data_IF_150558340238
#
_entry.id   IF_150558340238
#
_cell.length_a   1.000
_cell.length_b   1.000
_cell.length_c   1.000
_cell.angle_alpha   90.00
_cell.angle_beta   90.00
_cell.angle_gamma   90.00
#
_symmetry.space_group_name_H-M   'P 1'
#
loop_
_entity.id
_entity.type
_entity.pdbx_description
1 polymer ?
#
# COMPACT_ATOMS: atom_id res chain seq x y z
N UNK A 1 25.37 -27.84 37.13
CA UNK A 1 24.54 -27.29 36.22
C UNK A 1 24.72 -28.28 34.82
N UNK A 2 24.10 -28.59 34.07
CA UNK A 2 24.21 -29.14 32.72
C UNK A 2 24.78 -28.09 31.64
N UNK A 3 25.72 -28.12 31.36
CA UNK A 3 26.62 -26.60 30.29
C UNK A 3 25.50 -27.23 28.97
N UNK A 4 25.45 -25.90 28.57
CA UNK A 4 24.70 -25.21 27.31
C UNK A 4 25.37 -26.15 26.36
N UNK A 5 24.18 -26.68 24.99
CA UNK A 5 24.92 -27.39 24.04
C UNK A 5 24.95 -26.35 23.06
N UNK A 6 25.84 -26.18 22.80
CA UNK A 6 25.88 -25.37 21.17
C UNK A 6 26.19 -25.40 20.33
N UNK A 7 25.48 -26.04 18.86
CA UNK A 7 26.16 -26.63 17.84
C UNK A 7 26.33 -25.50 16.49
N UNK A 8 27.17 -24.80 15.43
CA UNK A 8 26.73 -23.82 14.34
C UNK A 8 26.22 -24.21 13.38
N UNK A 9 25.73 -23.43 12.42
CA UNK A 9 25.05 -23.72 11.62
C UNK A 9 25.40 -22.89 10.23
N UNK A 10 26.16 -24.08 9.11
CA UNK A 10 26.67 -22.88 7.93
C UNK A 10 27.97 -23.27 7.04
N UNK A 11 28.10 -22.73 6.14
CA UNK A 11 29.45 -23.02 5.18
C UNK A 11 29.87 -25.04 5.04
N UNK A 12 29.80 -25.50 6.24
CA UNK A 12 30.26 -26.69 5.86
C UNK A 12 29.93 -27.99 7.39
N UNK A 13 29.10 -27.42 8.35
CA UNK A 13 29.59 -27.68 9.89
C UNK A 13 28.00 -28.88 9.57
N UNK A 14 26.77 -28.42 9.33
CA UNK A 14 25.73 -28.77 9.53
C UNK A 14 24.08 -27.89 8.84
N UNK A 15 23.56 -28.71 8.14
CA UNK A 15 22.44 -28.17 7.48
C UNK A 15 21.41 -28.03 8.16
N UNK A 16 21.17 -26.33 7.85
CA UNK A 16 19.71 -25.91 8.68
C UNK A 16 18.83 -26.36 9.15
N UNK A 17 18.08 -26.97 8.14
CA UNK A 17 16.89 -28.29 7.61
C UNK A 17 16.90 -29.48 8.52
N UNK A 18 18.32 -29.54 8.63
CA UNK A 18 18.37 -30.91 9.29
C UNK A 18 18.74 -30.93 11.29
N UNK A 19 18.57 -29.23 11.57
CA UNK A 19 19.31 -28.82 12.69
C UNK A 19 17.47 -28.32 13.36
N UNK A 20 16.68 -27.98 12.36
CA UNK A 20 15.09 -27.35 12.42
C UNK A 20 14.26 -28.65 12.67
N UNK A 21 14.49 -29.72 12.16
CA UNK A 21 13.77 -31.29 12.10
C UNK A 21 14.59 -31.53 13.35
N UNK A 22 15.61 -31.84 13.89
CA UNK A 22 16.20 -32.29 15.09
C UNK A 22 15.08 -31.70 16.54
N UNK A 23 15.59 -30.14 16.58
CA UNK A 23 14.59 -29.70 17.33
C UNK A 23 13.10 -29.90 17.37
N UNK A 24 12.58 -29.87 15.63
CA UNK A 24 11.33 -30.07 15.69
C UNK A 24 11.05 -31.35 16.01
N UNK A 25 11.39 -32.49 16.39
CA UNK A 25 11.16 -33.82 16.36
C UNK A 25 10.92 -33.78 18.25
N UNK A 26 11.39 -32.98 18.89
CA UNK A 26 11.64 -32.84 20.29
C UNK A 26 10.73 -32.28 20.71
N UNK A 27 10.31 -31.30 20.09
CA UNK A 27 9.24 -29.78 20.41
C UNK A 27 8.05 -30.03 20.83
N UNK A 28 7.17 -29.77 22.32
CA UNK A 28 5.92 -29.61 22.21
C UNK A 28 5.24 -28.15 21.43
N UNK A 29 6.30 -27.39 21.26
CA UNK A 29 5.53 -26.25 20.17
C UNK A 29 6.84 -25.12 19.81
N UNK A 30 6.39 -24.12 19.04
CA UNK A 30 7.34 -23.40 18.24
C UNK A 30 7.15 -22.21 18.40
N UNK A 31 8.07 -21.06 19.13
CA UNK A 31 7.58 -19.63 18.85
C UNK A 31 8.79 -18.86 17.87
N UNK A 32 8.42 -18.29 16.82
CA UNK A 32 9.83 -17.72 16.37
C UNK A 32 9.08 -16.46 15.27
N UNK A 33 10.28 -15.89 15.01
CA UNK A 33 10.00 -14.64 14.03
C UNK A 33 11.13 -14.49 12.88
N UNK A 34 10.54 -14.55 11.90
CA UNK A 34 11.96 -14.36 10.76
C UNK A 34 11.58 -13.57 10.06
N UNK A 35 12.38 -12.78 8.99
CA UNK A 35 12.28 -10.78 8.59
C UNK A 35 11.80 -11.38 7.10
N UNK A 36 12.23 -12.77 6.62
CA UNK A 36 11.34 -12.91 5.04
C UNK A 36 11.32 -14.17 4.95
N UNK A 37 9.84 -14.62 4.09
CA UNK A 37 9.74 -16.19 3.72
C UNK A 37 9.33 -15.81 2.47
N UNK A 38 9.51 -17.21 1.59
CA UNK A 38 8.88 -17.04 0.33
C UNK A 38 9.39 -18.56 -0.01
N UNK A 39 9.92 -19.62 1.09
CA UNK A 39 9.72 -21.18 0.90
C UNK A 39 8.00 -21.60 0.86
N UNK A 40 7.42 -22.32 0.05
CA UNK A 40 6.41 -22.97 0.36
C UNK A 40 6.84 -24.46 1.63
N UNK A 41 5.54 -23.64 2.25
CA UNK A 41 5.98 -25.11 3.44
C UNK A 41 5.88 -26.30 3.74
N UNK A 42 5.42 -26.82 2.08
CA UNK A 42 5.72 -28.52 1.81
C UNK A 42 7.60 -28.45 2.10
N UNK A 43 8.36 -27.85 1.44
CA UNK A 43 9.64 -27.61 1.49
C UNK A 43 10.18 -27.96 3.38
N UNK A 44 9.81 -27.69 4.25
CA UNK A 44 10.16 -27.88 5.43
C UNK A 44 10.01 -29.36 5.37
N UNK A 45 11.33 -29.86 6.59
CA UNK A 45 10.90 -30.88 7.59
C UNK A 45 9.40 -31.30 8.00
N UNK A 46 8.68 -32.66 8.12
CA UNK A 46 7.40 -33.23 8.52
C UNK A 46 7.26 -32.63 9.95
N UNK A 47 8.31 -32.61 10.41
CA UNK A 47 8.07 -32.63 12.12
C UNK A 47 8.01 -31.10 12.28
N UNK A 48 8.72 -30.26 11.52
CA UNK A 48 8.64 -28.45 11.47
C UNK A 48 7.11 -28.44 11.56
N UNK A 49 6.71 -28.89 10.27
CA UNK A 49 5.59 -28.57 9.21
C UNK A 49 4.74 -28.86 10.49
N UNK A 50 4.43 -29.88 11.45
CA UNK A 50 3.81 -30.70 12.20
C UNK A 50 3.18 -29.69 14.01
N UNK A 51 4.64 -29.46 14.37
CA UNK A 51 4.50 -28.69 15.33
C UNK A 51 4.19 -27.26 15.06
N UNK A 52 4.42 -26.98 13.87
CA UNK A 52 4.10 -25.05 13.74
C UNK A 52 2.47 -25.29 13.92
N UNK A 53 1.88 -26.55 13.53
CA UNK A 53 0.54 -26.42 13.67
C UNK A 53 0.07 -26.67 15.14
N UNK A 54 0.57 -26.88 16.15
CA UNK A 54 0.40 -26.65 17.66
C UNK A 54 -0.65 -25.63 17.99
N UNK A 55 -1.74 -25.25 18.71
CA UNK A 55 -1.80 -23.80 19.00
C UNK A 55 -1.30 -23.00 20.05
N UNK A 56 -0.07 -23.84 20.65
CA UNK A 56 0.62 -22.68 21.40
C UNK A 56 1.54 -21.99 20.58
N UNK A 57 2.14 -22.63 19.31
CA UNK A 57 2.79 -22.53 18.44
C UNK A 57 2.51 -21.27 17.93
N UNK A 58 3.55 -19.66 17.42
CA UNK A 58 3.74 -19.27 15.79
C UNK A 58 4.66 -18.72 15.76
N UNK A 59 4.23 -18.08 14.41
CA UNK A 59 5.75 -17.26 13.90
C UNK A 59 5.59 -16.02 13.08
N UNK A 60 6.05 -15.13 14.03
CA UNK A 60 5.62 -13.32 12.80
C UNK A 60 7.22 -13.33 11.75
N UNK A 61 6.01 -12.48 10.96
CA UNK A 61 6.52 -12.61 9.43
C UNK A 61 7.00 -11.08 8.97
N UNK A 62 7.60 -10.86 8.69
CA UNK A 62 7.73 -9.19 8.23
C UNK A 62 6.95 -9.43 6.60
N UNK A 63 5.83 -8.47 6.32
CA UNK A 63 5.29 -8.85 5.16
C UNK A 63 5.65 -7.83 3.95
N UNK A 64 7.07 -6.93 4.24
CA UNK A 64 7.97 -6.55 3.15
C UNK A 64 8.20 -7.36 2.48
N UNK A 65 8.79 -7.12 0.71
CA UNK A 65 9.15 -7.52 0.25
C UNK A 65 11.00 -7.83 0.66
N UNK A 66 10.78 -9.75 0.22
CA UNK A 66 10.74 -10.32 -0.64
C UNK A 66 9.66 -11.23 -0.56
N UNK A 67 9.04 -11.10 1.17
CA UNK A 67 8.11 -11.77 1.93
C UNK A 67 7.37 -12.26 0.72
N UNK A 68 6.61 -13.52 0.53
CA UNK A 68 5.87 -14.21 -0.66
C UNK A 68 4.41 -13.92 0.46
N UNK A 69 3.92 -13.48 0.06
CA UNK A 69 2.24 -13.27 0.80
C UNK A 69 1.10 -14.41 0.91
N UNK A 70 1.15 -14.90 -0.98
CA UNK A 70 0.52 -16.42 -1.16
C UNK A 70 1.22 -17.56 -0.60
N UNK A 71 2.13 -17.48 -0.55
CA UNK A 71 2.82 -18.68 0.79
C UNK A 71 2.64 -18.72 2.03
N UNK A 72 2.43 -17.71 2.64
CA UNK A 72 1.70 -17.86 3.95
C UNK A 72 0.33 -18.17 3.81
N UNK A 73 -0.40 -17.25 2.88
CA UNK A 73 -1.82 -17.63 2.29
C UNK A 73 -2.36 -19.12 2.43
N UNK A 74 -1.00 -19.74 1.97
CA UNK A 74 -1.85 -21.65 1.79
C UNK A 74 -1.44 -21.88 3.13
N UNK A 75 -0.99 -21.78 3.83
CA UNK A 75 -0.56 -22.34 5.53
C UNK A 75 -1.24 -21.43 6.45
N UNK A 76 -2.02 -20.22 6.21
CA UNK A 76 -2.63 -19.74 7.26
C UNK A 76 -3.54 -20.04 8.42
N UNK A 77 -4.02 -21.44 7.77
CA UNK A 77 -5.24 -21.90 8.77
C UNK A 77 -4.89 -23.13 9.27
N UNK A 78 -3.62 -23.74 9.31
CA UNK A 78 -3.06 -24.83 9.96
C UNK A 78 -1.87 -23.65 11.23
N UNK A 79 -1.68 -22.56 10.68
CA UNK A 79 0.17 -22.15 11.47
C UNK A 79 -0.69 -21.23 11.32
N UNK A 80 -0.49 -20.67 12.86
CA UNK A 80 -0.85 -19.38 13.88
C UNK A 80 0.84 -18.13 12.95
N UNK A 81 0.81 -17.49 11.91
CA UNK A 81 1.46 -16.97 11.58
C UNK A 81 0.73 -15.32 11.98
N UNK A 82 1.58 -14.24 12.49
CA UNK A 82 1.44 -12.96 12.67
C UNK A 82 2.05 -12.42 11.86
N UNK A 83 1.72 -11.11 11.09
CA UNK A 83 2.15 -10.21 10.18
C UNK A 83 2.93 -9.10 10.91
N UNK A 84 4.16 -9.17 11.02
CA UNK A 84 4.56 -7.28 11.65
C UNK A 84 4.35 -6.24 11.26
N UNK A 85 3.56 -5.50 12.30
CA UNK A 85 2.98 -4.30 11.66
C UNK A 85 3.92 -3.00 12.89
N UNK A 86 4.60 -2.44 12.00
CA UNK A 86 5.16 -0.94 12.98
C UNK A 86 3.58 -0.13 13.37
N UNK A 87 3.04 -0.04 14.04
CA UNK A 87 2.15 1.19 14.49
C UNK A 87 3.36 2.62 14.80
N UNK A 88 3.57 3.68 14.14
CA UNK A 88 3.55 4.53 13.75
C UNK A 88 2.85 5.31 12.92
N UNK A 89 2.23 6.01 13.91
CA UNK A 89 1.18 7.38 12.96
C UNK A 89 2.54 8.61 12.60
N UNK A 90 3.14 8.30 12.42
CA UNK A 90 4.47 9.53 11.70
C UNK A 90 5.41 8.59 10.36
N UNK A 91 4.85 9.08 8.74
CA UNK A 91 5.57 8.96 8.06
C UNK A 91 7.09 8.07 8.22
N UNK A 92 6.54 6.75 6.88
CA UNK A 92 7.40 5.40 6.96
C UNK A 92 8.67 6.11 7.20
N UNK A 93 9.21 6.00 8.68
CA UNK A 93 10.99 5.18 8.51
C UNK A 93 10.76 3.38 8.77
N UNK A 94 10.78 2.51 7.61
CA UNK A 94 10.44 1.04 7.57
C UNK A 94 11.74 0.65 8.61
N UNK A 95 10.99 0.53 9.91
CA UNK A 95 11.14 -0.54 11.34
C UNK A 95 10.81 -2.22 10.31
N UNK A 96 12.00 -2.40 9.55
CA UNK A 96 11.88 -3.89 9.43
C UNK A 96 12.43 -4.80 10.53
N UNK A 97 11.45 -5.99 10.40
CA UNK A 97 11.77 -7.05 11.32
C UNK A 97 12.56 -8.09 11.02
N UNK A 98 14.19 -7.39 11.28
CA UNK A 98 15.05 -8.41 10.53
C UNK A 98 15.33 -9.62 11.90
N UNK A 99 14.75 -9.83 12.38
CA UNK A 99 15.32 -11.18 13.08
C UNK A 99 14.65 -12.53 12.42
N UNK A 100 15.76 -13.47 12.87
CA UNK A 100 15.65 -14.82 12.41
C UNK A 100 15.89 -16.00 13.59
N UNK A 101 14.88 -15.84 14.46
CA UNK A 101 15.30 -16.86 15.42
C UNK A 101 14.09 -17.62 15.70
N UNK A 102 14.08 -18.45 16.43
CA UNK A 102 13.30 -19.54 16.75
C UNK A 102 13.59 -20.39 18.50
N UNK A 103 12.19 -20.10 18.82
CA UNK A 103 12.32 -20.86 20.57
C UNK A 103 11.23 -22.32 20.20
N UNK A 104 11.83 -23.40 20.91
CA UNK A 104 11.41 -24.83 20.66
C UNK A 104 11.23 -25.10 22.28
N UNK A 105 9.73 -25.17 22.98
CA UNK A 105 9.64 -25.58 23.80
C UNK A 105 10.00 -27.64 24.27
N UNK A 106 11.17 -28.54 24.41
CA UNK A 106 11.68 -29.61 24.56
C UNK A 106 10.25 -30.24 25.10
N UNK A 107 10.56 -31.52 25.17
CA UNK A 107 9.61 -31.95 25.37
C UNK A 107 10.09 -32.50 26.86
N UNK A 108 11.43 -32.66 26.93
CA UNK A 108 11.81 -33.25 28.25
C UNK A 108 11.93 -32.08 29.48
N UNK A 109 10.75 -31.19 29.52
CA UNK A 109 10.22 -30.03 30.11
C UNK A 109 11.42 -29.18 30.84
N UNK A 110 12.35 -29.51 30.66
CA UNK A 110 13.63 -28.78 31.32
C UNK A 110 14.32 -27.99 30.57
N UNK A 111 14.42 -28.19 29.45
CA UNK A 111 15.32 -27.90 27.97
C UNK A 111 14.34 -26.92 26.99
N UNK A 112 15.04 -25.85 26.62
CA UNK A 112 14.64 -25.06 25.52
C UNK A 112 15.87 -25.28 24.44
N UNK A 113 15.45 -25.48 22.93
CA UNK A 113 16.12 -25.37 21.77
C UNK A 113 15.82 -23.60 21.30
N UNK A 114 17.18 -23.37 20.63
CA UNK A 114 17.12 -21.67 20.20
C UNK A 114 18.29 -21.77 18.75
N UNK A 115 17.21 -21.38 18.39
CA UNK A 115 18.08 -21.20 16.47
C UNK A 115 18.24 -19.70 16.84
N UNK A 116 19.05 -18.99 16.26
CA UNK A 116 19.21 -17.58 15.85
C UNK A 116 20.58 -17.35 14.70
N UNK A 117 20.06 -16.16 14.26
CA UNK A 117 21.21 -15.96 13.02
C UNK A 117 20.63 -15.44 11.88
N UNK A 118 21.27 -15.88 10.63
CA UNK A 118 21.16 -14.62 9.45
C UNK A 118 20.34 -15.74 8.42
N UNK A 119 19.88 -17.04 8.59
CA UNK A 119 18.61 -17.95 7.85
C UNK A 119 17.49 -17.11 7.66
N UNK A 120 17.09 -16.52 6.48
CA UNK A 120 15.32 -16.34 6.69
C UNK A 120 15.20 -17.66 5.97
N UNK A 121 13.71 -17.63 5.98
CA UNK A 121 13.38 -18.91 5.11
C UNK A 121 12.86 -18.67 3.77
N UNK A 122 14.00 -18.67 2.97
CA UNK A 122 13.69 -18.04 1.27
C UNK A 122 15.05 -19.00 1.07
N UNK A 123 14.76 -19.60 -0.60
CA UNK A 123 15.41 -20.69 -1.29
C UNK A 123 16.76 -20.50 -0.89
N UNK A 124 17.07 -19.12 -0.83
CA UNK A 124 18.71 -19.15 -1.10
C UNK A 124 19.19 -18.95 0.17
N UNK A 125 18.61 -18.85 0.74
CA UNK A 125 19.59 -19.01 2.65
C UNK A 125 19.39 -20.42 2.80
N UNK A 126 18.43 -21.32 2.76
CA UNK A 126 18.62 -22.74 2.90
C UNK A 126 19.44 -23.66 1.90
N UNK A 127 18.79 -23.62 0.93
CA UNK A 127 19.28 -23.68 -0.10
C UNK A 127 20.85 -23.68 -0.93
N UNK A 128 21.58 -22.72 -0.23
CA UNK A 128 22.66 -22.45 -0.52
C UNK A 128 23.07 -21.33 -1.25
N UNK A 129 22.56 -20.44 -2.21
CA UNK A 129 22.45 -19.43 -2.47
C UNK A 129 23.22 -17.94 -1.62
N UNK A 130 23.20 -18.32 -0.27
CA UNK A 130 23.25 -16.94 0.14
C UNK A 130 24.86 -18.24 1.15
N UNK A 131 25.71 -17.51 1.90
CA UNK A 131 26.69 -17.42 3.02
C UNK A 131 25.85 -17.03 4.36
N UNK A 132 25.47 -18.59 5.00
CA UNK A 132 24.16 -17.54 6.12
C UNK A 132 25.45 -18.72 7.40
N UNK A 133 24.88 -17.75 8.35
CA UNK A 133 25.67 -18.16 9.83
C UNK A 133 24.36 -18.32 10.62
N UNK A 134 24.09 -19.33 11.25
CA UNK A 134 23.25 -19.61 12.62
C UNK A 134 23.72 -20.59 13.90
N UNK A 135 23.42 -20.25 15.06
CA UNK A 135 23.84 -20.93 16.16
C UNK A 135 22.81 -21.69 16.90
N UNK A 136 22.52 -23.15 17.12
CA UNK A 136 21.87 -23.55 17.60
C UNK A 136 22.16 -24.15 19.35
N UNK A 137 20.79 -23.18 19.89
CA UNK A 137 21.49 -23.46 21.42
C UNK A 137 20.51 -24.16 22.56
N UNK A 138 20.95 -25.62 22.58
CA UNK A 138 20.08 -26.11 24.02
C UNK A 138 20.18 -25.75 25.49
N UNK A 139 19.52 -25.34 25.74
CA UNK A 139 19.89 -24.65 27.41
C UNK A 139 18.69 -24.76 27.93
N UNK A 140 18.91 -24.83 29.78
CA UNK A 140 17.63 -24.91 30.74
C UNK A 140 16.66 -23.52 30.84
N UNK A 141 15.53 -23.94 30.06
CA UNK A 141 13.94 -23.18 30.51
C UNK A 141 14.33 -22.10 31.08
N UNK A 142 14.83 -22.42 32.46
CA UNK A 142 14.79 -21.18 33.41
C UNK A 142 16.10 -20.29 33.34
N UNK A 143 16.69 -20.63 32.13
CA UNK A 143 18.11 -19.10 32.15
C UNK A 143 17.89 -17.91 31.79
N UNK A 144 18.45 -16.65 32.12
CA UNK A 144 17.88 -15.49 31.65
C UNK A 144 17.66 -15.47 30.51
N UNK A 145 18.63 -15.83 29.41
CA UNK A 145 18.90 -16.28 27.96
C UNK A 145 18.19 -16.66 27.26
N UNK A 146 17.05 -17.78 27.86
CA UNK A 146 15.84 -18.63 27.46
C UNK A 146 14.41 -17.65 27.78
N UNK A 147 14.36 -17.24 28.77
CA UNK A 147 13.44 -15.95 29.40
C UNK A 147 13.14 -14.88 28.25
N UNK A 148 14.17 -13.94 28.24
CA UNK A 148 14.63 -13.04 27.70
C UNK A 148 14.37 -13.07 26.28
N UNK A 149 14.57 -14.29 25.35
CA UNK A 149 14.04 -15.18 23.69
C UNK A 149 13.14 -15.00 23.74
N UNK A 150 12.58 -15.47 24.62
CA UNK A 150 10.81 -16.04 25.00
C UNK A 150 10.03 -14.77 24.89
N UNK A 151 10.35 -14.07 25.89
CA UNK A 151 9.72 -12.80 26.07
C UNK A 151 9.64 -11.40 24.85
N UNK A 152 11.22 -11.32 24.63
CA UNK A 152 11.46 -10.78 22.97
C UNK A 152 10.35 -11.39 21.73
N UNK A 153 10.15 -12.98 21.50
CA UNK A 153 9.40 -12.82 20.55
C UNK A 153 7.71 -13.00 20.44
N UNK A 154 7.32 -12.63 21.92
CA UNK A 154 6.04 -12.75 22.55
C UNK A 154 5.70 -10.73 22.31
N UNK A 155 7.02 -10.40 22.65
CA UNK A 155 6.73 -8.95 22.80
C UNK A 155 6.64 -8.40 21.04
N UNK A 156 7.41 -8.95 20.01
CA UNK A 156 7.22 -8.71 18.88
C UNK A 156 6.02 -9.10 17.64
N UNK A 157 5.10 -10.61 18.50
CA UNK A 157 3.56 -10.74 18.56
C UNK A 157 2.60 -9.67 19.32
N UNK A 158 3.12 -9.26 20.21
CA UNK A 158 2.11 -8.64 21.13
C UNK A 158 2.03 -6.74 20.33
N UNK A 159 3.26 -6.30 19.73
CA UNK A 159 3.67 -5.14 19.48
C UNK A 159 2.90 -4.21 17.70
N UNK A 160 1.67 -5.23 17.76
CA UNK A 160 0.94 -4.52 16.92
C UNK A 160 0.91 -5.65 15.73
N UNK A 161 1.53 -7.04 15.80
CA UNK A 161 1.75 -7.52 14.83
C UNK A 161 -0.22 -8.32 14.63
N UNK A 162 -0.44 -8.29 13.03
CA UNK A 162 -1.52 -8.92 12.73
C UNK A 162 -1.72 -10.11 12.34
N UNK A 163 -2.20 -10.92 13.11
CA UNK A 163 -2.55 -12.83 12.89
C UNK A 163 -3.10 -12.57 11.25
N UNK A 164 -2.51 -12.83 10.20
CA UNK A 164 -2.52 -13.52 9.14
C UNK A 164 -4.45 -13.96 8.85
N UNK A 165 -5.09 -13.54 8.13
CA UNK A 165 -6.52 -13.52 7.64
C UNK A 165 -6.48 -13.65 6.46
N UNK A 166 -7.95 -14.15 6.03
CA UNK A 166 -8.40 -13.97 4.83
C UNK A 166 -7.85 -12.77 3.70
N UNK A 167 -8.25 -11.51 4.68
CA UNK A 167 -8.23 -10.45 4.28
C UNK A 167 -6.94 -10.28 3.56
N UNK A 168 -5.76 -10.63 4.02
CA UNK A 168 -4.33 -10.38 3.84
C UNK A 168 -4.50 -11.25 2.31
N UNK A 169 -4.71 -11.98 1.45
CA UNK A 169 -5.00 -13.41 1.03
C UNK A 169 -5.51 -12.88 -0.17
N UNK A 170 -6.17 -12.35 -0.74
CA UNK A 170 -6.69 -12.01 -2.21
C UNK A 170 -5.54 -11.49 -2.95
N UNK A 171 -5.89 -12.09 -3.97
CA UNK A 171 -4.91 -11.98 -5.21
C UNK A 171 -4.80 -10.61 -5.78
N UNK A 172 -3.38 -9.61 -5.60
CA UNK A 172 -4.30 -8.49 -5.82
C UNK A 172 -4.45 -8.74 -7.51
N UNK A 173 -4.75 -8.03 -7.73
CA UNK A 173 -5.97 -7.41 -9.26
C UNK A 173 -4.54 -6.83 -10.29
N UNK A 174 -4.32 -7.15 -11.52
CA UNK A 174 -3.94 -6.98 -12.39
C UNK A 174 -3.56 -5.05 -12.27
N UNK A 175 -2.43 -4.81 -12.52
CA UNK A 175 -2.71 -3.51 -12.39
C UNK A 175 -3.78 -2.24 -12.84
N UNK A 176 -4.66 -1.35 -12.91
CA UNK A 176 -5.64 -0.62 -13.50
C UNK A 176 -4.82 0.83 -13.53
N UNK A 177 -5.34 1.29 -15.47
CA UNK A 177 -5.36 2.24 -15.33
C UNK A 177 -6.28 3.31 -14.64
N UNK A 178 -6.16 4.56 -13.76
CA UNK A 178 -6.93 5.42 -13.47
C UNK A 178 -7.40 6.51 -13.98
N UNK A 179 -8.22 6.89 -14.28
CA UNK A 179 -8.26 8.41 -14.35
C UNK A 179 -9.22 8.77 -13.39
N UNK A 180 -8.26 10.05 -12.39
CA UNK A 180 -8.77 10.80 -11.32
C UNK A 180 -9.58 11.76 -11.65
N UNK A 181 -10.44 12.36 -11.19
CA UNK A 181 -11.55 12.79 -11.06
C UNK A 181 -11.46 13.90 -9.71
N UNK A 182 -11.39 14.96 -9.65
CA UNK A 182 -11.87 16.07 -8.70
C UNK A 182 -13.31 17.13 -8.77
N UNK A 183 -13.95 16.82 -7.87
CA UNK A 183 -15.80 17.99 -7.66
C UNK A 183 -16.33 17.70 -6.71
N UNK A 184 -17.56 18.25 -6.86
CA UNK A 184 -18.84 17.86 -5.98
C UNK A 184 -19.41 17.01 -6.13
N UNK A 185 -20.57 16.04 -5.52
CA UNK A 185 -21.52 15.44 -5.44
C UNK A 185 -20.67 14.23 -6.29
N UNK A 186 -19.54 13.68 -5.99
CA UNK A 186 -18.92 12.74 -6.91
C UNK A 186 -19.61 11.13 -6.36
N UNK A 187 -20.39 11.23 -5.34
CA UNK A 187 -21.04 9.79 -4.89
C UNK A 187 -22.10 9.72 -5.59
N UNK A 188 -22.41 10.67 -6.54
CA UNK A 188 -23.57 10.18 -6.92
C UNK A 188 -23.48 9.91 -8.93
N UNK A 189 -22.18 9.77 -8.92
CA UNK A 189 -21.72 10.09 -10.55
C UNK A 189 -22.68 9.18 -11.37
N UNK A 190 -22.84 7.67 -11.11
CA UNK A 190 -23.00 6.71 -11.50
C UNK A 190 -24.81 6.91 -11.78
N UNK A 191 -25.38 7.67 -11.52
CA UNK A 191 -27.00 8.21 -11.54
C UNK A 191 -27.01 8.75 -12.78
N UNK A 192 -25.72 9.88 -13.16
CA UNK A 192 -25.70 10.34 -14.18
C UNK A 192 -25.34 9.70 -15.40
N UNK A 193 -25.04 8.60 -15.55
CA UNK A 193 -24.70 7.85 -17.02
C UNK A 193 -23.71 8.10 -17.94
N UNK A 194 -23.52 9.86 -17.82
CA UNK A 194 -22.68 10.29 -19.10
C UNK A 194 -21.53 11.34 -18.46
N UNK A 195 -19.86 11.28 -17.95
CA UNK A 195 -18.79 11.96 -17.77
C UNK A 195 -18.57 12.60 -19.10
N UNK A 196 -18.89 13.73 -19.35
CA UNK A 196 -17.70 14.57 -20.52
C UNK A 196 -16.64 15.50 -20.49
N UNK A 197 -15.61 15.03 -20.37
CA UNK A 197 -13.97 15.47 -20.34
C UNK A 197 -13.26 16.20 -21.16
N UNK A 198 -13.44 17.46 -21.07
CA UNK A 198 -12.80 18.25 -22.16
C UNK A 198 -10.73 18.40 -22.06
N UNK A 199 -10.54 18.17 -22.80
CA UNK A 199 -8.99 18.64 -22.77
C UNK A 199 -8.61 19.73 -23.85
N UNK A 200 -7.41 20.25 -23.79
CA UNK A 200 -6.81 21.16 -24.47
C UNK A 200 -5.84 20.34 -26.21
N UNK A 201 -5.79 19.66 -25.79
CA UNK A 201 -4.44 18.57 -26.93
C UNK A 201 -4.97 16.90 -26.97
N UNK A 202 -4.73 16.38 -28.01
CA UNK A 202 -5.01 15.21 -28.05
C UNK A 202 -4.38 13.86 -27.37
N UNK A 203 -2.95 14.08 -26.95
CA UNK A 203 -2.62 13.36 -26.42
C UNK A 203 -2.46 13.27 -24.68
N UNK A 204 -3.60 13.73 -24.37
CA UNK A 204 -4.24 14.11 -22.88
C UNK A 204 -5.94 13.36 -22.97
N UNK A 205 -6.02 13.16 -23.98
CA UNK A 205 -7.67 12.50 -24.53
C UNK A 205 -7.26 10.58 -24.32
N UNK A 206 -8.05 10.55 -24.19
CA UNK A 206 -7.96 9.03 -24.02
C UNK A 206 -8.19 8.38 -25.48
N UNK A 207 -7.30 7.44 -25.73
CA UNK A 207 -7.14 7.31 -27.32
C UNK A 207 -8.14 6.31 -27.67
N UNK A 208 -8.68 5.55 -26.71
CA UNK A 208 -9.13 3.93 -27.30
C UNK A 208 -10.35 3.69 -25.96
N UNK A 209 -11.38 3.28 -27.00
CA UNK A 209 -12.32 2.17 -26.34
C UNK A 209 -12.05 1.34 -25.15
N UNK A 210 -11.80 1.48 -24.29
CA UNK A 210 -10.83 0.77 -22.81
C UNK A 210 -12.24 1.29 -21.71
N UNK A 211 -12.57 0.02 -21.21
CA UNK A 211 -13.01 0.12 -19.79
C UNK A 211 -11.78 0.95 -18.99
N UNK A 212 -12.56 1.98 -18.56
CA UNK A 212 -11.67 3.14 -17.36
C UNK A 212 -12.35 3.04 -16.08
N UNK A 213 -11.53 3.01 -15.30
CA UNK A 213 -11.40 3.27 -13.65
C UNK A 213 -11.76 4.30 -13.42
N UNK A 214 -12.99 5.10 -13.54
CA UNK A 214 -12.61 6.50 -12.09
C UNK A 214 -12.72 6.45 -10.66
N UNK A 215 -11.26 7.45 -10.69
CA UNK A 215 -11.55 7.65 -9.21
C UNK A 215 -12.34 9.18 -9.02
N UNK A 216 -12.99 9.16 -8.08
CA UNK A 216 -13.79 10.35 -7.67
C UNK A 216 -13.71 10.82 -6.43
N UNK A 217 -12.87 11.79 -6.57
CA UNK A 217 -12.95 12.37 -5.08
C UNK A 217 -13.26 13.95 -4.89
N UNK A 218 -13.99 13.41 -4.37
CA UNK A 218 -14.93 14.93 -3.12
C UNK A 218 -14.41 15.68 -2.62
N UNK A 219 -14.53 16.88 -2.74
CA UNK A 219 -13.53 18.25 -2.35
C UNK A 219 -13.64 18.18 -0.68
N UNK A 220 -15.15 17.92 -0.54
CA UNK A 220 -15.85 18.92 0.93
C UNK A 220 -15.84 17.49 1.86
N UNK A 221 -15.81 16.55 1.39
CA UNK A 221 -15.68 15.20 2.57
C UNK A 221 -14.22 14.43 2.60
N UNK A 222 -13.24 14.65 1.91
CA UNK A 222 -12.48 13.57 1.54
C UNK A 222 -12.69 12.47 1.20
N UNK A 223 -14.15 11.85 0.91
CA UNK A 223 -14.69 10.49 0.39
C UNK A 223 -13.89 10.18 -1.37
N UNK A 224 -13.88 9.27 -1.36
CA UNK A 224 -13.66 8.29 -2.50
C UNK A 224 -14.02 7.76 -3.35
N UNK A 225 -14.44 7.55 -4.15
CA UNK A 225 -15.25 6.81 -5.18
C UNK A 225 -14.83 6.50 -5.97
N UNK A 226 -14.28 4.45 -6.21
CA UNK A 226 -14.28 3.94 -7.82
C UNK A 226 -15.26 3.55 -8.76
N UNK A 227 -15.74 3.91 -9.95
CA UNK A 227 -16.32 3.62 -10.53
C UNK A 227 -15.83 3.10 -11.87
N UNK A 228 -16.68 1.58 -12.50
CA UNK A 228 -16.24 1.14 -13.79
C UNK A 228 -16.98 2.40 -15.27
N UNK A 229 -16.58 3.19 -15.58
CA UNK A 229 -16.74 3.59 -17.06
C UNK A 229 -16.15 2.64 -18.29
N UNK A 230 -16.81 3.20 -19.51
CA UNK A 230 -16.12 2.77 -20.55
C UNK A 230 -16.45 4.13 -21.73
N UNK A 231 -15.19 4.23 -22.44
CA UNK A 231 -14.94 5.51 -23.03
C UNK A 231 -16.21 5.09 -24.34
N UNK A 232 -17.45 6.14 -24.58
CA UNK A 232 -18.20 5.76 -25.69
C UNK A 232 -18.08 6.59 -26.97
N UNK A 233 -17.15 7.95 -26.23
CA UNK A 233 -17.16 8.71 -27.96
C UNK A 233 -15.80 9.17 -27.29
N UNK A 234 -14.69 9.70 -28.78
CA UNK A 234 -13.83 10.13 -28.28
C UNK A 234 -13.82 11.61 -29.61
N UNK A 235 -13.36 12.62 -29.42
CA UNK A 235 -13.49 13.18 -31.06
C UNK A 235 -13.11 14.63 -30.34
N UNK A 236 -12.91 15.40 -31.56
CA UNK A 236 -12.05 17.22 -31.80
C UNK A 236 -13.49 17.94 -31.99
N UNK A 237 -13.67 18.89 -31.39
CA UNK A 237 -14.67 20.30 -31.58
C UNK A 237 -14.26 21.19 -32.86
N UNK A 238 -13.00 21.15 -33.10
CA UNK A 238 -12.46 21.55 -34.42
C UNK A 238 -13.48 21.26 -35.51
N UNK A 239 -13.72 20.22 -35.89
CA UNK A 239 -14.34 19.53 -36.58
C UNK A 239 -16.08 18.93 -36.85
N UNK A 240 -16.39 19.63 -35.93
CA UNK A 240 -17.78 20.19 -35.82
C UNK A 240 -18.03 21.68 -35.43
N UNK A 241 -18.43 21.76 -37.21
CA UNK A 241 -18.65 23.05 -37.15
C UNK A 241 -19.10 23.65 -36.07
N UNK A 242 -18.90 24.92 -35.21
CA UNK A 242 -19.59 25.42 -33.81
C UNK A 242 -21.00 25.39 -34.40
N UNK A 243 -21.39 24.63 -33.92
CA UNK A 243 -23.51 25.01 -33.93
C UNK A 243 -23.82 26.02 -32.45
N UNK A 244 -24.15 27.09 -32.63
CA UNK A 244 -24.10 27.90 -31.55
C UNK A 244 -25.08 27.55 -30.76
N UNK A 245 -25.95 26.15 -30.71
CA UNK A 245 -26.34 24.94 -29.35
C UNK A 245 -25.93 24.01 -29.46
N UNK A 246 -24.64 23.42 -28.71
CA UNK A 246 -24.30 22.70 -27.89
C UNK A 246 -25.42 22.96 -26.85
N UNK A 247 -26.49 21.94 -27.21
CA UNK A 247 -27.72 22.19 -25.82
C UNK A 247 -27.01 20.96 -25.07
N UNK A 248 -26.16 21.06 -24.14
CA UNK A 248 -25.40 20.16 -23.14
C UNK A 248 -27.04 19.71 -22.62
N UNK A 249 -27.47 18.18 -22.59
CA UNK A 249 -28.32 17.67 -21.91
C UNK A 249 -28.07 17.55 -20.09
N UNK A 250 -28.57 17.07 -19.50
CA UNK A 250 -28.08 17.01 -18.13
C UNK A 250 -27.05 15.63 -17.96
N UNK A 251 -25.52 16.32 -18.14
CA UNK A 251 -24.27 15.84 -18.46
C UNK A 251 -23.76 16.54 -17.83
N UNK A 252 -22.82 15.64 -16.68
CA UNK A 252 -21.74 16.10 -16.05
C UNK A 252 -20.63 16.55 -16.47
N UNK A 253 -20.23 17.47 -16.03
CA UNK A 253 -18.44 18.61 -17.14
C UNK A 253 -17.88 17.97 -16.48
N UNK A 254 -16.29 17.53 -17.31
CA UNK A 254 -14.95 17.36 -15.97
C UNK A 254 -13.87 18.70 -17.42
N UNK A 255 -13.55 19.54 -16.71
CA UNK A 255 -12.35 20.45 -16.83
C UNK A 255 -10.99 20.02 -16.45
N UNK A 256 -10.53 19.56 -17.82
CA UNK A 256 -8.95 19.70 -17.25
C UNK A 256 -8.61 21.12 -17.15
N UNK A 257 -8.95 21.99 -16.10
CA UNK A 257 -7.70 23.04 -15.50
C UNK A 257 -6.71 23.00 -14.99
N UNK A 258 -6.34 21.77 -14.39
CA UNK A 258 -4.89 21.23 -13.45
C UNK A 258 -4.08 19.84 -14.37
N UNK A 259 -3.57 19.18 -13.47
CA UNK A 259 -2.95 18.06 -13.32
C UNK A 259 -4.35 17.23 -13.56
N UNK A 260 -5.37 17.24 -12.94
CA UNK A 260 -6.46 16.32 -13.34
C UNK A 260 -8.10 16.92 -13.95
N UNK A 261 -8.51 16.44 -14.52
CA UNK A 261 -9.82 16.84 -14.50
C UNK A 261 -10.64 17.34 -13.89
N UNK A 262 -11.44 18.95 -13.53
CA UNK A 262 -11.82 19.32 -12.46
C UNK A 262 -13.94 19.29 -12.95
N UNK A 263 -14.57 18.26 -11.64
CA UNK A 263 -15.55 17.85 -12.11
C UNK A 263 -16.69 19.59 -11.80
N UNK A 264 -17.57 19.92 -12.63
CA UNK A 264 -18.42 20.74 -12.65
C UNK A 264 -19.62 20.35 -11.99
N UNK A 265 -20.06 21.89 -11.48
CA UNK A 265 -21.56 21.29 -10.78
C UNK A 265 -22.52 21.51 -12.07
N UNK A 266 -23.60 20.70 -12.13
CA UNK A 266 -25.14 21.26 -12.77
C UNK A 266 -25.41 22.17 -13.17
N UNK A 267 -25.26 23.34 -12.83
CA UNK A 267 -25.43 24.55 -12.53
C UNK A 267 -24.41 25.40 -13.26
N UNK A 268 -23.33 24.92 -13.39
CA UNK A 268 -21.79 25.59 -13.36
C UNK A 268 -22.19 25.95 -15.22
N UNK A 269 -21.64 26.94 -15.95
CA UNK A 269 -21.89 27.40 -17.22
C UNK A 269 -20.49 27.28 -17.49
N UNK A 270 -20.37 26.35 -18.67
CA UNK A 270 -18.96 26.11 -18.84
C UNK A 270 -18.43 27.84 -19.72
N UNK A 271 -17.77 28.44 -19.31
CA UNK A 271 -16.94 29.83 -19.70
C UNK A 271 -16.27 29.39 -21.36
N UNK A 272 -17.52 30.79 -22.26
CA UNK A 272 -16.66 30.35 -23.67
C UNK A 272 -15.23 30.38 -24.27
N UNK A 273 -14.60 31.14 -23.06
CA UNK A 273 -13.19 30.56 -23.08
C UNK A 273 -12.66 30.10 -23.33
N UNK A 274 -12.74 28.33 -22.24
CA UNK A 274 -12.43 27.57 -21.91
C UNK A 274 -13.35 26.23 -23.19
N UNK A 275 -14.20 26.72 -23.36
CA UNK A 275 -14.73 26.07 -24.85
C UNK A 275 -14.16 25.75 -26.08
N UNK A 276 -13.56 27.41 -26.12
CA UNK A 276 -12.65 27.92 -27.73
C UNK A 276 -11.27 27.31 -27.44
N UNK A 277 -10.72 27.09 -26.30
CA UNK A 277 -9.65 26.55 -26.19
C UNK A 277 -9.22 25.06 -25.86
N UNK A 278 -10.83 24.30 -25.62
CA UNK A 278 -10.65 22.91 -26.18
C UNK A 278 -10.73 22.23 -27.19
N UNK A 279 -10.08 21.50 -27.77
CA UNK A 279 -9.94 21.16 -28.70
C UNK A 279 -10.55 19.59 -29.06
N UNK A 280 -10.30 18.85 -27.83
CA UNK A 280 -10.73 17.28 -27.89
C UNK A 280 -11.78 17.50 -26.73
N UNK A 281 -12.40 15.95 -26.83
CA UNK A 281 -12.87 15.23 -25.83
C UNK A 281 -13.26 14.35 -25.67
N UNK A 282 -13.48 13.61 -24.08
CA UNK A 282 -14.03 12.17 -24.52
C UNK A 282 -15.27 11.95 -23.47
N UNK A 283 -16.36 10.89 -24.21
CA UNK A 283 -17.30 10.89 -23.36
C UNK A 283 -17.36 9.55 -22.43
N UNK A 284 -17.49 9.34 -21.56
CA UNK A 284 -17.38 8.07 -20.40
C UNK A 284 -18.30 7.83 -20.03
N UNK A 285 -19.13 6.44 -20.33
CA UNK A 285 -20.52 6.58 -20.23
C UNK A 285 -20.11 5.66 -18.02
N UNK A 286 -20.57 6.09 -17.29
CA UNK A 286 -20.41 5.54 -15.94
C UNK A 286 -21.35 4.06 -15.85
N UNK A 287 -20.96 2.82 -15.90
CA UNK A 287 -21.40 1.63 -15.41
C UNK A 287 -21.95 1.57 -14.55
N UNK A 288 -21.37 1.33 -13.19
CA UNK A 288 -21.32 0.99 -12.09
C UNK A 288 -20.54 2.09 -10.92
N UNK A 289 -20.94 2.13 -9.69
CA UNK A 289 -20.24 2.26 -9.08
C UNK A 289 -19.91 1.42 -8.17
N UNK A 290 -17.90 0.67 -7.51
CA UNK A 290 -18.01 0.02 -7.16
C UNK A 290 -18.32 -0.04 -5.25
N UNK A 291 -19.05 -0.64 -4.67
CA UNK A 291 -19.71 -0.55 -3.37
C UNK A 291 -18.06 -1.31 -2.29
N UNK A 292 -17.13 -1.59 -2.82
CA UNK A 292 -16.25 -1.87 -1.62
C UNK A 292 -14.94 -1.70 -2.52
N UNK A 293 -14.29 -0.85 -2.46
CA UNK A 293 -12.50 -1.07 -3.13
C UNK A 293 -11.95 -0.33 -2.10
N UNK A 294 -10.57 -1.02 -1.77
CA UNK A 294 -9.19 -0.70 -1.17
C UNK A 294 -8.29 -0.41 -2.47
N UNK A 295 -7.74 0.73 -2.19
CA UNK A 295 -6.40 1.04 -2.70
C UNK A 295 -5.27 1.64 -1.56
N UNK A 296 -4.50 -0.22 -2.14
CA UNK A 296 -3.11 -0.39 -1.42
C UNK A 296 -2.10 0.63 -2.67
N UNK A 297 -1.59 1.52 -2.14
CA UNK A 297 -0.72 2.84 -2.65
C UNK A 297 0.52 1.85 -2.98
N UNK A 298 1.16 1.54 -4.36
CA UNK A 298 1.99 1.36 -5.06
C UNK A 298 1.68 2.25 -6.36
N UNK A 299 1.39 3.88 -6.29
CA UNK A 299 0.69 4.36 -7.10
C UNK A 299 2.56 4.90 -7.88
N UNK A 300 2.80 4.05 -9.14
CA UNK A 300 3.73 4.37 -10.21
C UNK A 300 3.16 5.66 -10.87
N UNK A 301 3.91 6.68 -10.25
CA UNK A 301 3.93 7.87 -11.03
C UNK A 301 5.10 7.94 -12.26
N UNK A 302 4.27 7.48 -13.79
CA UNK A 302 5.61 7.95 -14.66
C UNK A 302 5.78 9.01 -14.82
N UNK A 303 7.07 9.31 -14.61
CA UNK A 303 8.08 10.37 -14.13
C UNK A 303 7.11 11.85 -14.38
N UNK A 304 7.10 12.31 -13.64
CA UNK A 304 6.79 13.99 -13.39
C UNK A 304 7.73 14.68 -12.66
N UNK A 305 8.10 15.54 -13.33
CA UNK A 305 8.89 16.57 -12.52
C UNK A 305 8.12 17.94 -12.03
N UNK A 306 8.02 17.56 -10.80
CA UNK A 306 7.22 18.42 -9.54
C UNK A 306 7.67 19.86 -9.31
N UNK A 307 7.16 20.54 -10.18
CA UNK A 307 6.57 22.18 -10.20
C UNK A 307 4.66 21.98 -9.70
N UNK A 308 4.53 22.24 -7.95
CA UNK A 308 3.00 22.20 -7.79
C UNK A 308 3.72 21.64 -6.59
N UNK A 309 4.70 21.40 -5.57
CA UNK A 309 5.08 20.99 -4.47
C UNK A 309 3.66 20.75 -3.36
N UNK A 310 3.04 21.96 -2.82
CA UNK A 310 1.88 22.46 -2.09
C UNK A 310 0.82 21.29 -2.41
N UNK A 311 0.67 21.09 -3.64
CA UNK A 311 -0.83 20.67 -3.69
C UNK A 311 -0.92 18.56 -3.90
N UNK A 312 0.22 18.81 -4.14
CA UNK A 312 1.10 17.53 -4.04
C UNK A 312 0.65 16.84 -2.25
N UNK A 313 1.65 17.94 -1.61
CA UNK A 313 1.55 18.06 -0.15
C UNK A 313 -0.04 18.01 0.46
N UNK A 314 -1.15 18.67 -0.05
CA UNK A 314 -2.28 18.65 0.46
C UNK A 314 -2.87 17.20 -0.31
N UNK A 315 -2.38 16.72 -1.46
CA UNK A 315 -3.00 15.40 -1.93
C UNK A 315 -2.49 14.50 -0.96
N UNK A 316 -1.31 13.89 -0.19
CA UNK A 316 -0.90 13.16 0.32
C UNK A 316 -1.24 13.25 1.83
N UNK A 317 -1.28 14.83 2.11
CA UNK A 317 -1.97 14.80 3.64
C UNK A 317 -3.52 14.58 3.89
N UNK A 318 -4.55 14.54 2.40
CA UNK A 318 -5.94 13.93 2.37
C UNK A 318 -5.89 12.27 2.19
N UNK A 319 -5.01 11.78 1.76
CA UNK A 319 -4.52 10.56 1.88
C UNK A 319 -4.22 10.39 2.33
N UNK A 320 -3.52 10.40 3.58
CA UNK A 320 -2.97 9.97 4.63
C UNK A 320 -3.83 9.71 5.82
N UNK A 321 -5.06 10.14 5.75
CA UNK A 321 -6.25 9.93 6.70
C UNK A 321 -6.92 8.98 6.45
N UNK A 322 -6.61 8.07 5.03
CA UNK A 322 -7.61 6.96 4.81
C UNK A 322 -7.67 5.41 5.73
N UNK A 323 -7.40 5.27 6.60
CA UNK A 323 -7.27 4.20 7.79
C UNK A 323 -8.25 4.74 9.01
N UNK A 324 -9.31 5.12 8.87
CA UNK A 324 -9.62 5.36 10.30
C UNK A 324 -11.38 4.26 10.32
N UNK A 325 -11.11 3.41 10.88
CA UNK A 325 -12.36 2.78 10.80
C UNK A 325 -13.71 3.25 11.59
N UNK A 326 -14.60 2.85 10.56
CA UNK A 326 -16.29 2.76 11.23
C UNK A 326 -16.29 1.98 12.29
N UNK A 327 -15.96 2.33 13.77
CA UNK A 327 -17.12 2.04 14.75
C UNK A 327 -17.08 3.20 15.81
N UNK A 328 -18.80 3.68 15.62
CA UNK A 328 -18.68 4.64 16.47
C UNK A 328 -18.61 3.88 17.96
N UNK A 329 -18.59 5.18 18.71
CA UNK A 329 -19.53 6.21 19.71
C UNK A 329 -18.75 6.67 20.75
N UNK A 330 -19.35 7.97 20.84
CA UNK A 330 -19.72 8.71 21.69
C UNK A 330 -18.54 9.89 22.23
N UNK A 331 -17.80 10.83 22.18
CA UNK A 331 -17.60 11.78 22.61
C UNK A 331 -17.82 12.98 21.73
N UNK A 332 -18.39 13.87 22.47
CA UNK A 332 -18.93 15.40 22.36
C UNK A 332 -17.79 16.47 21.57
N UNK A 333 -18.41 16.94 20.63
CA UNK A 333 -17.36 18.31 20.45
C UNK A 333 -17.05 19.05 20.91
N UNK A 334 -15.53 19.10 21.44
CA UNK A 334 -14.99 20.73 21.93
C UNK A 334 -14.81 21.58 21.05
N UNK A 335 -15.50 22.48 21.45
CA UNK A 335 -15.05 24.16 20.55
C UNK A 335 -13.60 24.17 20.27
N UNK A 336 -13.08 24.52 19.07
CA UNK A 336 -11.81 24.82 18.97
C UNK A 336 -12.05 26.24 18.46
N UNK A 337 -12.07 27.53 18.48
CA UNK A 337 -12.20 28.55 17.45
C UNK A 337 -10.36 28.93 17.41
N UNK A 338 -10.27 28.93 15.48
CA UNK A 338 -9.27 29.20 15.36
C UNK A 338 -9.13 30.32 15.10
N UNK A 339 -7.79 31.77 14.93
CA UNK A 339 -8.22 32.93 15.18
C UNK A 339 -7.22 33.35 13.79
N UNK A 340 -7.75 34.29 12.89
CA UNK A 340 -7.58 34.49 11.42
C UNK A 340 -5.94 35.43 11.99
N UNK A 341 -4.82 34.80 11.93
CA UNK A 341 -3.74 35.73 11.73
C UNK A 341 -2.69 34.69 11.95
N UNK A 342 -2.22 34.56 10.51
CA UNK A 342 -0.46 34.05 9.95
C UNK A 342 -0.06 34.37 8.77
N UNK A 343 -0.92 35.05 7.33
CA UNK A 343 -0.93 35.21 6.41
C UNK A 343 0.09 36.81 6.32
N UNK A 344 0.70 37.09 6.84
CA UNK A 344 1.19 38.51 6.89
C UNK A 344 3.13 38.29 7.08
N UNK A 345 3.70 36.76 7.20
CA UNK A 345 5.18 36.55 7.23
C UNK A 345 5.96 36.40 6.29
N UNK A 346 5.03 36.02 5.06
CA UNK A 346 5.63 36.06 3.45
C UNK A 346 5.98 36.97 2.35
N UNK A 347 5.53 38.16 2.87
CA UNK A 347 5.45 39.17 2.32
C UNK A 347 6.56 40.07 2.69
N UNK A 348 7.13 40.35 3.69
CA UNK A 348 8.38 41.38 3.88
C UNK A 348 9.79 40.64 3.70
N UNK A 349 9.40 39.30 2.65
CA UNK A 349 11.01 38.86 2.66
C UNK A 349 11.51 39.28 1.51
N UNK A 350 10.05 40.14 0.55
CA UNK A 350 10.49 40.42 -0.94
C UNK A 350 10.53 41.58 -1.49
N UNK A 351 10.74 42.65 0.19
CA UNK A 351 10.96 43.92 -0.21
C UNK A 351 12.46 44.87 0.13
N UNK A 352 13.46 43.76 0.55
CA UNK A 352 14.42 44.69 0.49
C UNK A 352 15.30 43.78 -0.10
N UNK A 353 15.70 44.12 -1.80
CA UNK A 353 16.67 43.25 -2.46
C UNK A 353 17.80 42.25 -1.90
N UNK A 354 18.13 41.50 -2.65
CA UNK A 354 19.16 40.44 -2.50
C UNK A 354 19.30 39.73 -3.98
N UNK A 355 20.29 40.47 -4.91
CA UNK A 355 20.77 40.03 -6.13
C UNK A 355 20.89 38.51 -6.21
N UNK A 356 20.07 38.26 -7.71
CA UNK A 356 20.70 36.89 -8.60
C UNK A 356 21.76 35.82 -8.60
N UNK A 357 21.04 34.84 -9.13
CA UNK A 357 21.54 33.57 -9.80
C UNK A 357 19.90 33.41 -10.68
N UNK A 358 20.94 33.84 -11.84
CA UNK A 358 19.93 33.32 -13.07
C UNK A 358 19.61 31.88 -13.39
N UNK A 359 18.75 31.27 -13.28
CA UNK A 359 17.89 30.38 -14.15
C UNK A 359 17.50 30.75 -15.53
N UNK A 360 18.17 31.66 -16.10
CA UNK A 360 17.12 31.84 -17.58
C UNK A 360 18.02 30.96 -18.32
N UNK A 361 18.03 29.96 -18.54
CA UNK A 361 18.36 28.81 -20.00
C UNK A 361 18.57 27.27 -19.19
N UNK A 362 17.39 26.90 -19.32
CA UNK A 362 16.93 25.14 -19.66
C UNK A 362 15.60 24.81 -19.49
N UNK A 363 14.60 24.67 -20.65
CA UNK A 363 14.54 23.44 -20.81
C UNK A 363 13.13 24.06 -21.49
N UNK A 364 13.82 23.57 -23.51
CA UNK A 364 12.36 23.35 -24.18
C UNK A 364 11.93 22.06 -23.60
N UNK A 365 10.52 22.56 -24.14
CA UNK A 365 9.80 21.18 -24.41
C UNK A 365 9.81 19.93 -23.91
N UNK A 366 8.92 19.71 -22.66
CA UNK A 366 8.24 18.43 -22.42
C UNK A 366 6.79 18.38 -22.19
N UNK A 367 6.27 17.53 -23.24
CA UNK A 367 4.79 16.47 -23.37
C UNK A 367 4.66 15.93 -22.23
N UNK A 368 4.01 15.76 -21.18
CA UNK A 368 3.59 14.77 -20.11
C UNK A 368 2.53 14.25 -20.72
N UNK A 369 2.36 12.68 -20.23
CA UNK A 369 1.80 11.16 -20.55
C UNK A 369 0.96 11.31 -18.95
N UNK A 370 -0.36 11.47 -18.51
CA UNK A 370 -0.76 10.76 -17.59
C UNK A 370 -1.41 9.38 -17.08
N UNK A 371 -1.10 8.64 -16.84
CA UNK A 371 -1.30 7.08 -16.14
C UNK A 371 -0.99 6.73 -15.09
N UNK A 372 -1.45 6.90 -14.17
CA UNK A 372 -1.30 6.26 -13.35
C UNK A 372 -1.94 4.77 -13.24
N UNK A 373 -0.88 3.95 -12.70
CA UNK A 373 -1.05 2.43 -12.25
C UNK A 373 -1.86 2.51 -10.78
N UNK A 374 -2.70 1.61 -10.19
CA UNK A 374 -2.88 0.97 -8.97
C UNK A 374 -3.48 -0.31 -9.33
N UNK A 375 -3.36 -0.94 -8.01
CA UNK A 375 -3.74 -2.10 -7.35
C UNK A 375 -5.56 -1.86 -6.66
N UNK A 376 -5.84 -2.78 -7.01
CA UNK A 376 -7.17 -2.76 -6.27
C UNK A 376 -7.15 -4.30 -5.52
N UNK A 377 -7.56 -4.00 -4.40
CA UNK A 377 -8.03 -5.08 -3.64
C UNK A 377 -9.46 -5.12 -3.55
N UNK A 378 -10.40 -5.53 -4.09
CA UNK A 378 -11.70 -5.71 -4.00
C UNK A 378 -12.44 -7.01 -4.84
N UNK A 379 -13.75 -7.46 -3.96
CA UNK A 379 -14.43 -8.24 -4.45
C UNK A 379 -15.63 -7.41 -5.97
N UNK A 380 -14.85 -8.21 -7.04
CA UNK A 380 -16.20 -8.05 -8.38
C UNK A 380 -17.24 -9.10 -8.07
N UNK A 381 -18.18 -8.76 -7.25
CA UNK A 381 -19.68 -8.57 -8.07
C UNK A 381 -20.14 -7.49 -8.57
#
# INVERSE_FOLDING_TARGET
MSEPRIDLIGLDERDYLKVLDDFSRRADYVVGAVAYWTMPFELFPESFQKLCKNQSSFICVDPSPPTDLKVLCDIKDDVAIYLFKYKNDYEFKEALLHTKMFYFHLNDGENVGIIIGSHNFTRRALLKGNIEHSVAIEIKKNSSLAKNIYGDLNTIKDSGSVRLTMEYCFEEDPPIDLLIIYGYNLGNLHSDQLLLILYKNYEEAIKKELNVHVLAIEIDSTNSYLYKGRVIQVGRFNEIEMSHELTFSKRRYAIKKFRAPCFLNDSTIVDDKILRETSYFNSIEIEKKYKHFSLTEKVTFNKVDLTGAEMVQKLISMVGKFVINNRFSSAKPLDYAMPSAQMELVTSYYEKGGKELSASKVFKGWRTKFKSKAYVNGYFE
#
